data_IF_684097284584
#
_entry.id   IF_684097284584
#
_cell.length_a   1.000
_cell.length_b   1.000
_cell.length_c   1.000
_cell.angle_alpha   90.00
_cell.angle_beta   90.00
_cell.angle_gamma   90.00
#
_symmetry.space_group_name_H-M   'P 1'
#
loop_
_entity.id
_entity.type
_entity.pdbx_description
1 polymer ?
#
# COMPACT_ATOMS: atom_id res chain seq x y z
N UNK A 1 43.29 -12.47 -56.14
CA UNK A 1 42.82 -13.51 -55.33
C UNK A 1 42.76 -13.36 -54.06
N UNK A 2 41.74 -12.89 -53.50
CA UNK A 2 41.54 -13.13 -52.29
C UNK A 2 40.01 -12.60 -51.88
N UNK A 3 39.05 -13.54 -51.32
CA UNK A 3 37.86 -13.08 -50.33
C UNK A 3 37.77 -14.21 -49.70
N UNK A 4 38.28 -14.20 -48.25
CA UNK A 4 37.57 -14.12 -47.23
C UNK A 4 36.84 -15.78 -46.56
N UNK A 5 37.09 -16.78 -45.90
CA UNK A 5 36.79 -17.56 -45.17
C UNK A 5 35.66 -16.76 -44.30
N UNK A 6 34.50 -17.69 -44.36
CA UNK A 6 33.59 -17.87 -43.56
C UNK A 6 33.71 -18.64 -42.21
N UNK A 7 33.59 -18.47 -40.87
CA UNK A 7 33.80 -19.37 -40.47
C UNK A 7 31.88 -19.48 -39.25
N UNK A 8 31.42 -20.62 -40.13
CA UNK A 8 30.06 -21.36 -39.37
C UNK A 8 30.65 -21.63 -38.30
N UNK A 9 30.40 -20.77 -36.72
CA UNK A 9 30.22 -21.11 -35.64
C UNK A 9 29.11 -22.31 -35.37
N UNK A 10 29.24 -23.43 -35.73
CA UNK A 10 28.59 -24.65 -34.79
C UNK A 10 28.68 -24.20 -33.30
N UNK A 11 27.59 -23.70 -33.12
CA UNK A 11 27.59 -23.54 -31.65
C UNK A 11 27.07 -25.41 -30.80
N UNK A 12 27.97 -25.80 -30.41
CA UNK A 12 27.99 -27.08 -29.39
C UNK A 12 27.21 -26.55 -28.45
N UNK A 13 26.79 -26.71 -28.32
CA UNK A 13 25.77 -26.64 -26.76
C UNK A 13 25.31 -28.03 -26.30
N UNK A 14 27.38 -28.14 -25.59
CA UNK A 14 27.13 -29.30 -25.25
C UNK A 14 25.87 -29.50 -23.87
N UNK A 15 25.22 -30.41 -23.43
CA UNK A 15 23.82 -30.73 -22.62
C UNK A 15 24.23 -30.83 -21.61
N UNK A 16 25.50 -30.51 -20.82
CA UNK A 16 26.34 -29.52 -19.58
C UNK A 16 25.73 -28.15 -19.59
N UNK A 17 26.37 -27.56 -20.94
CA UNK A 17 25.83 -25.64 -20.69
C UNK A 17 24.54 -25.63 -20.87
N UNK A 18 23.42 -26.50 -21.20
CA UNK A 18 22.01 -26.22 -21.17
C UNK A 18 21.45 -26.36 -19.76
N UNK A 19 22.21 -27.72 -19.16
CA UNK A 19 21.50 -27.63 -17.61
C UNK A 19 22.11 -26.65 -16.69
N UNK A 20 23.38 -26.42 -17.05
CA UNK A 20 23.87 -25.03 -16.15
C UNK A 20 23.14 -23.89 -16.49
N UNK A 21 22.62 -23.42 -17.65
CA UNK A 21 22.02 -22.14 -18.38
C UNK A 21 20.41 -22.45 -17.58
N UNK A 22 20.19 -23.36 -17.72
CA UNK A 22 18.43 -24.28 -17.13
C UNK A 22 18.76 -23.65 -15.57
N UNK A 23 19.31 -23.77 -14.82
CA UNK A 23 20.01 -23.69 -13.26
C UNK A 23 19.84 -22.47 -12.55
N UNK A 24 20.57 -21.85 -13.49
CA UNK A 24 21.15 -20.33 -13.21
C UNK A 24 19.60 -19.54 -13.53
N UNK A 25 19.14 -20.19 -14.52
CA UNK A 25 17.63 -19.21 -14.64
C UNK A 25 16.59 -19.69 -13.53
N UNK A 26 16.57 -20.67 -12.86
CA UNK A 26 15.69 -21.31 -11.92
C UNK A 26 16.22 -20.86 -10.41
N UNK A 27 17.49 -20.44 -10.65
CA UNK A 27 17.75 -19.53 -9.27
C UNK A 27 17.22 -18.12 -9.38
N UNK A 28 17.89 -17.55 -10.63
CA UNK A 28 17.09 -16.18 -10.89
C UNK A 28 15.60 -16.32 -10.59
N UNK A 29 15.14 -17.21 -10.90
CA UNK A 29 13.47 -17.43 -10.73
C UNK A 29 12.77 -17.35 -9.71
N UNK A 30 13.77 -18.24 -8.51
CA UNK A 30 13.15 -18.52 -6.95
C UNK A 30 13.79 -17.32 -6.06
N UNK A 31 14.91 -16.67 -6.74
CA UNK A 31 15.29 -14.93 -6.13
C UNK A 31 13.88 -13.82 -6.18
N UNK A 32 13.31 -14.17 -7.38
CA UNK A 32 12.29 -13.20 -7.73
C UNK A 32 11.38 -13.31 -6.93
N UNK A 33 10.92 -14.83 -6.14
CA UNK A 33 9.37 -15.16 -5.91
C UNK A 33 9.70 -14.59 -4.18
N UNK A 34 11.03 -14.20 -3.38
CA UNK A 34 11.14 -13.68 -2.65
C UNK A 34 10.91 -12.32 -2.22
N UNK A 35 10.63 -11.63 -3.08
CA UNK A 35 10.20 -10.23 -3.39
C UNK A 35 8.73 -9.82 -2.94
N UNK A 36 7.92 -10.77 -2.72
CA UNK A 36 6.75 -10.56 -2.14
C UNK A 36 6.30 -11.30 -0.55
N UNK A 37 7.19 -10.70 0.53
CA UNK A 37 6.74 -11.23 1.57
C UNK A 37 5.21 -10.83 1.74
N UNK A 38 4.24 -11.50 1.07
CA UNK A 38 2.87 -11.24 1.60
C UNK A 38 2.45 -11.55 2.99
N UNK A 39 2.89 -10.86 4.07
CA UNK A 39 2.50 -11.46 5.74
C UNK A 39 0.96 -11.05 5.46
N UNK A 40 0.08 -12.21 6.18
CA UNK A 40 -0.90 -12.58 6.01
C UNK A 40 -1.81 -11.37 6.42
N UNK A 41 -2.93 -11.13 5.36
CA UNK A 41 -3.66 -10.08 5.65
C UNK A 41 -3.47 -9.59 7.16
N UNK A 42 -3.41 -8.66 7.48
CA UNK A 42 -3.39 -8.25 9.09
C UNK A 42 -4.98 -7.72 8.75
N UNK A 43 -5.79 -8.18 9.39
CA UNK A 43 -7.17 -7.33 9.58
C UNK A 43 -7.49 -5.65 9.87
N UNK A 44 -8.02 -5.29 8.81
CA UNK A 44 -7.76 -3.65 8.64
C UNK A 44 -8.95 -2.91 9.78
N UNK A 45 -8.56 -2.49 10.46
CA UNK A 45 -9.34 -2.22 11.48
C UNK A 45 -9.57 0.14 11.33
N UNK A 46 -10.77 0.36 12.45
CA UNK A 46 -10.03 1.70 11.87
C UNK A 46 -9.80 2.78 12.56
N UNK A 47 -9.07 3.32 11.97
CA UNK A 47 -8.00 4.43 12.84
C UNK A 47 -8.28 6.03 12.53
N UNK A 48 -8.16 6.41 13.38
CA UNK A 48 -8.17 8.11 13.26
C UNK A 48 -6.56 8.82 13.05
N UNK A 49 -6.68 9.59 11.51
CA UNK A 49 -5.46 9.91 11.02
C UNK A 49 -5.82 11.47 11.54
N UNK A 50 -5.11 12.13 12.04
CA UNK A 50 -4.94 13.75 12.25
C UNK A 50 -3.97 14.53 11.88
N UNK A 51 -4.33 14.97 10.78
CA UNK A 51 -3.68 15.88 9.65
C UNK A 51 -3.80 17.49 10.36
N UNK A 52 -2.59 18.14 9.64
CA UNK A 52 -2.38 19.63 9.28
C UNK A 52 -3.33 19.82 8.67
N UNK A 53 -4.14 21.52 8.82
CA UNK A 53 -5.21 21.39 8.00
C UNK A 53 -4.54 22.28 6.80
N UNK A 54 -5.40 21.97 5.76
CA UNK A 54 -5.12 22.46 4.57
C UNK A 54 -5.13 24.27 4.61
N UNK A 55 -4.61 25.17 4.16
CA UNK A 55 -4.79 26.25 3.54
C UNK A 55 -5.19 26.33 2.25
N UNK A 56 -4.84 25.86 1.37
CA UNK A 56 -5.37 26.45 0.02
C UNK A 56 -6.03 25.54 -1.10
N UNK A 57 -6.90 24.52 -0.03
CA UNK A 57 -7.63 23.45 -0.80
C UNK A 57 -8.48 23.17 0.57
N UNK A 58 -9.82 22.36 -0.18
CA UNK A 58 -10.85 21.69 0.48
C UNK A 58 -10.43 20.93 1.32
N UNK A 59 -10.67 20.42 2.99
CA UNK A 59 -10.34 19.59 3.71
C UNK A 59 -10.24 18.25 2.69
N UNK A 60 -11.34 17.60 2.50
CA UNK A 60 -12.27 16.38 1.78
C UNK A 60 -10.98 15.78 0.54
N UNK A 61 -10.39 16.85 0.11
CA UNK A 61 -9.93 16.79 -0.97
C UNK A 61 -8.35 16.16 -0.73
N UNK A 62 -8.13 17.15 0.26
CA UNK A 62 -6.81 16.73 1.06
C UNK A 62 -7.11 15.44 1.93
N UNK A 63 -7.78 14.44 2.33
CA UNK A 63 -7.94 13.62 3.27
C UNK A 63 -7.70 12.19 1.83
N UNK A 64 -8.57 12.66 0.84
CA UNK A 64 -8.89 11.83 0.11
C UNK A 64 -7.40 11.39 -0.89
N UNK A 65 -6.85 12.65 -0.96
CA UNK A 65 -5.57 12.47 -1.49
C UNK A 65 -4.35 11.74 -0.77
N UNK A 66 -4.03 12.45 0.30
CA UNK A 66 -2.94 11.48 1.48
C UNK A 66 -3.79 9.95 1.95
N UNK A 67 -4.88 9.61 1.64
CA UNK A 67 -5.33 8.10 1.83
C UNK A 67 -4.75 7.53 0.05
N UNK A 68 -5.39 7.74 -0.60
CA UNK A 68 -4.92 7.59 -1.91
C UNK A 68 -3.58 7.18 -2.20
N UNK A 69 -2.47 7.87 -1.58
CA UNK A 69 -0.93 7.64 -1.45
C UNK A 69 -0.37 7.06 -0.94
N UNK A 70 -1.55 5.99 0.18
CA UNK A 70 -1.20 4.79 0.28
C UNK A 70 -1.71 3.69 -0.04
N UNK A 71 -2.91 4.09 -0.70
CA UNK A 71 -3.91 2.46 -0.95
C UNK A 71 -3.94 2.46 -2.33
N UNK A 72 -2.97 3.47 -3.15
CA UNK A 72 -3.04 3.68 -4.65
C UNK A 72 -4.02 3.75 -5.37
N UNK A 73 -5.14 4.21 -5.54
CA UNK A 73 -6.10 5.17 -5.76
C UNK A 73 -7.26 5.97 -5.11
N UNK A 74 -7.85 6.90 -5.91
CA UNK A 74 -8.61 7.47 -5.17
C UNK A 74 -9.86 6.84 -4.77
N UNK A 75 -10.36 5.85 -5.39
CA UNK A 75 -11.56 4.97 -5.57
C UNK A 75 -11.17 3.72 -4.32
N UNK A 76 -10.20 3.50 -4.00
CA UNK A 76 -9.48 2.61 -2.74
C UNK A 76 -9.57 3.61 -1.46
N UNK A 77 -9.35 5.13 -2.26
CA UNK A 77 -9.24 5.74 -0.79
C UNK A 77 -10.61 6.35 0.05
N UNK A 78 -11.44 5.83 -1.02
CA UNK A 78 -13.01 6.66 -0.65
C UNK A 78 -14.06 5.37 -0.36
N UNK A 79 -13.51 4.25 -0.48
CA UNK A 79 -13.85 3.09 0.05
C UNK A 79 -13.45 2.91 1.45
N UNK A 80 -11.88 3.36 1.56
CA UNK A 80 -11.45 3.06 3.23
C UNK A 80 -12.06 4.33 3.54
N UNK A 81 -12.35 5.04 3.78
CA UNK A 81 -12.67 6.46 4.36
C UNK A 81 -13.94 6.17 4.79
N UNK A 82 -14.10 6.23 6.36
CA UNK A 82 -15.07 6.23 7.26
C UNK A 82 -15.70 7.64 7.23
N UNK A 83 -15.21 8.45 7.72
CA UNK A 83 -15.56 9.84 8.10
C UNK A 83 -14.12 10.93 7.89
N UNK A 84 -14.67 11.69 7.35
CA UNK A 84 -13.80 13.13 7.07
C UNK A 84 -13.96 14.22 8.01
N UNK A 85 -13.29 14.67 8.87
CA UNK A 85 -13.42 15.55 9.92
C UNK A 85 -13.18 16.86 9.55
N UNK A 86 -14.11 18.13 9.61
CA UNK A 86 -13.83 19.32 8.97
C UNK A 86 -14.18 20.61 9.79
N UNK A 87 -14.18 20.64 11.13
CA UNK A 87 -14.67 21.03 11.33
C UNK A 87 -13.76 21.69 12.64
N UNK A 88 -13.68 20.94 13.74
CA UNK A 88 -13.32 21.19 15.18
C UNK A 88 -11.60 20.53 15.22
N UNK A 89 -11.89 19.37 14.38
CA UNK A 89 -10.76 18.83 13.87
C UNK A 89 -9.85 18.34 12.82
N UNK A 90 -8.85 18.50 12.35
CA UNK A 90 -8.14 18.18 10.98
C UNK A 90 -8.10 17.02 10.94
N UNK A 91 -8.58 16.37 10.07
CA UNK A 91 -8.15 14.73 9.65
C UNK A 91 -9.40 13.49 9.47
N UNK A 92 -9.22 12.79 9.08
CA UNK A 92 -10.24 11.81 8.66
C UNK A 92 -10.46 10.30 9.79
N UNK A 93 -10.86 9.57 9.56
CA UNK A 93 -10.98 7.83 10.28
C UNK A 93 -11.45 7.03 8.72
N UNK A 94 -10.71 5.73 8.52
CA UNK A 94 -10.54 5.27 7.89
C UNK A 94 -9.97 3.86 8.06
N UNK A 95 -10.61 2.95 7.33
CA UNK A 95 -10.29 1.01 7.72
C UNK A 95 -8.50 0.73 6.94
N UNK A 96 -7.79 0.64 7.92
CA UNK A 96 -6.28 0.63 7.48
C UNK A 96 -5.89 -0.96 7.86
N UNK A 97 -5.22 -1.54 7.15
CA UNK A 97 -3.96 -2.71 7.75
C UNK A 97 -2.96 -2.04 8.81
N UNK A 98 -2.36 -2.54 9.37
CA UNK A 98 -1.22 -2.41 10.45
C UNK A 98 0.23 -1.59 9.54
N UNK A 99 0.12 -2.48 7.73
CA UNK A 99 1.16 -1.94 7.09
C UNK A 99 0.47 -0.17 6.63
N UNK A 100 -0.97 -0.01 6.50
CA UNK A 100 -1.25 0.97 5.56
C UNK A 100 -0.52 1.94 6.77
N UNK A 101 -1.31 1.44 7.93
CA UNK A 101 -1.53 2.64 9.16
C UNK A 101 0.52 3.09 9.49
N UNK A 102 1.46 1.95 9.26
CA UNK A 102 2.95 2.32 8.87
C UNK A 102 3.44 3.63 7.98
N UNK A 103 2.63 3.35 6.95
CA UNK A 103 2.97 3.74 5.88
C UNK A 103 2.43 5.40 5.72
N UNK A 104 1.27 5.60 6.11
CA UNK A 104 0.11 7.30 6.38
C UNK A 104 0.98 7.73 7.46
N UNK A 105 1.26 7.25 8.23
CA UNK A 105 1.90 7.60 9.87
C UNK A 105 3.42 8.29 8.76
N UNK A 106 3.74 8.55 7.93
CA UNK A 106 4.91 8.63 7.22
C UNK A 106 4.36 9.33 6.12
N UNK A 107 3.38 10.30 6.15
CA UNK A 107 3.14 10.86 4.63
C UNK A 107 3.07 12.15 5.50
N UNK A 108 3.68 13.34 4.85
CA UNK A 108 3.49 14.86 5.32
C UNK A 108 2.54 15.50 5.49
N UNK A 109 2.19 16.25 7.09
CA UNK A 109 1.37 16.70 7.39
C UNK A 109 0.01 15.75 8.09
N UNK A 110 0.48 14.58 8.15
CA UNK A 110 -0.02 13.56 9.23
C UNK A 110 0.70 13.98 10.56
N UNK A 111 -0.18 14.54 11.38
CA UNK A 111 0.23 14.35 12.58
C UNK A 111 0.32 13.38 13.38
N UNK A 112 -1.13 12.43 13.46
CA UNK A 112 -1.18 11.26 14.34
C UNK A 112 -1.81 10.51 13.87
N UNK A 113 -1.30 8.89 13.99
CA UNK A 113 -2.66 8.17 13.58
C UNK A 113 -3.05 7.28 15.06
N UNK A 114 -4.30 7.30 15.34
CA UNK A 114 -4.41 6.06 16.56
C UNK A 114 -5.74 5.77 16.21
N UNK A 115 -5.76 3.92 17.11
CA UNK A 115 -7.06 3.19 16.87
C UNK A 115 -8.23 4.01 16.99
N UNK A 116 -9.36 3.92 16.49
CA UNK A 116 -10.90 4.64 16.92
C UNK A 116 -11.50 3.21 17.98
N UNK A 117 -12.19 4.25 18.99
CA UNK A 117 -12.71 3.76 19.61
C UNK A 117 -14.20 3.68 19.94
N UNK A 118 -15.11 2.19 19.99
CA UNK A 118 -16.37 3.03 19.71
C UNK A 118 -17.20 2.54 21.13
N UNK A 119 -17.37 4.00 21.56
CA UNK A 119 -17.96 3.69 23.05
C UNK A 119 -19.76 3.51 22.47
N UNK A 120 -20.15 2.90 23.50
CA UNK A 120 -21.82 2.32 23.48
C UNK A 120 -21.91 3.26 24.47
N UNK A 121 -22.66 3.94 23.55
CA UNK A 121 -23.71 5.22 24.26
C UNK A 121 -24.96 4.45 25.13
N UNK A 122 -25.41 4.26 26.25
CA UNK A 122 -25.77 3.88 27.33
C UNK A 122 -27.29 4.86 26.79
N UNK A 123 -28.30 4.25 26.33
CA UNK A 123 -29.72 4.96 25.74
C UNK A 123 -30.10 4.32 27.56
N UNK A 124 -30.23 5.76 28.32
CA UNK A 124 -31.23 5.62 29.24
C UNK A 124 -32.53 5.48 29.34
N UNK A 125 -33.45 4.97 30.03
CA UNK A 125 -34.55 5.00 29.24
C UNK A 125 -35.55 6.28 29.60
N UNK A 126 -35.72 6.94 28.68
CA UNK A 126 -36.66 7.92 28.37
C UNK A 126 -38.46 7.74 29.08
N UNK A 127 -38.08 8.16 30.22
CA UNK A 127 -39.08 8.27 30.80
C UNK A 127 -39.65 10.00 30.71
N UNK A 128 -40.72 9.60 29.81
CA UNK A 128 -41.82 10.24 29.37
C UNK A 128 -42.48 10.47 31.08
N UNK A 129 -42.70 11.47 31.17
CA UNK A 129 -43.73 11.99 32.43
C UNK A 129 -44.54 13.11 31.97
#
# INVERSE_FOLDING_TARGET
MQKIRNPSSSSSSSPSRNLLLLLLAFIVFSLIKMADSSSAPSEAAVHIVYTERPQDEEPEAYHIRTLASVLGSDEAAKEALVYSYKTAASGFSAKLTPEQVAQISKQPGVLQVVPSRTVQLHSGPAKLH
#
